data_IF_218132014255
#
_entry.id   IF_218132014255
#
_cell.length_a   1.000
_cell.length_b   1.000
_cell.length_c   1.000
_cell.angle_alpha   90.00
_cell.angle_beta   90.00
_cell.angle_gamma   90.00
#
_symmetry.space_group_name_H-M   'P 1'
#
loop_
_entity.id
_entity.type
_entity.pdbx_description
1 polymer ?
#
# COMPACT_ATOMS: atom_id res chain seq x y z
N UNK A 1 4.49 -6.84 11.49
CA UNK A 1 5.07 -6.79 9.98
C UNK A 1 5.78 -8.00 9.49
N UNK A 2 6.38 -9.16 9.91
CA UNK A 2 6.66 -10.05 8.78
C UNK A 2 5.30 -10.77 7.93
N UNK A 3 3.86 -10.41 8.60
CA UNK A 3 2.84 -10.80 8.01
C UNK A 3 2.32 -10.69 7.41
N UNK A 4 2.19 -8.91 7.28
CA UNK A 4 1.69 -8.11 6.63
C UNK A 4 2.20 -8.19 5.23
N UNK A 5 4.16 -8.30 5.31
CA UNK A 5 4.36 -8.13 3.87
C UNK A 5 4.66 -9.33 3.17
N UNK A 6 4.27 -10.58 3.59
CA UNK A 6 4.38 -11.78 2.90
C UNK A 6 2.75 -11.78 2.49
N UNK A 7 1.79 -11.68 3.26
CA UNK A 7 0.30 -11.75 2.49
C UNK A 7 -0.23 -10.28 1.53
N UNK A 8 0.74 -9.05 1.21
CA UNK A 8 0.80 -8.52 0.77
C UNK A 8 1.40 -8.73 -1.00
N UNK A 9 2.71 -9.29 -0.48
CA UNK A 9 3.13 -9.75 -1.44
C UNK A 9 2.64 -11.42 -2.46
N UNK A 10 1.96 -11.93 -2.07
CA UNK A 10 1.14 -13.06 -1.77
C UNK A 10 0.05 -12.69 -2.97
N UNK A 11 -0.86 -11.18 -2.94
CA UNK A 11 -1.79 -10.80 -3.42
C UNK A 11 -1.79 -9.56 -4.99
N UNK A 12 -0.30 -9.66 -5.06
CA UNK A 12 0.90 -9.23 -6.05
C UNK A 12 0.97 -9.99 -7.14
N UNK A 13 0.90 -9.61 -8.37
CA UNK A 13 1.10 -10.31 -9.76
C UNK A 13 2.18 -10.43 -9.55
N UNK A 14 3.31 -10.01 -9.28
CA UNK A 14 4.81 -9.87 -9.66
C UNK A 14 5.67 -10.48 -8.35
N UNK A 15 5.13 -10.34 -7.11
CA UNK A 15 5.88 -11.00 -6.20
C UNK A 15 4.75 -12.51 -6.05
N UNK A 16 3.92 -12.58 -6.34
CA UNK A 16 3.64 -14.16 -5.32
C UNK A 16 3.97 -15.17 -5.72
N UNK A 17 4.68 -15.12 -6.90
CA UNK A 17 5.23 -16.72 -7.16
C UNK A 17 6.88 -16.39 -6.78
N UNK A 18 7.31 -15.06 -5.38
CA UNK A 18 8.27 -15.48 -5.39
C UNK A 18 8.41 -16.34 -3.85
N UNK A 19 9.45 -17.03 -3.78
CA UNK A 19 10.29 -17.46 -2.16
C UNK A 19 9.95 -16.43 -1.11
N UNK A 20 9.25 -16.86 -0.03
CA UNK A 20 9.81 -16.11 1.20
C UNK A 20 11.19 -15.59 1.52
N UNK A 21 12.07 -16.62 1.87
CA UNK A 21 13.34 -16.37 1.75
C UNK A 21 13.93 -14.78 0.66
N UNK A 22 13.45 -15.33 -0.33
CA UNK A 22 13.81 -14.22 -1.70
C UNK A 22 13.28 -12.27 -1.06
N UNK A 23 12.11 -12.39 -0.64
CA UNK A 23 11.06 -11.16 -0.29
C UNK A 23 11.86 -10.97 1.25
N UNK A 24 12.09 -11.58 1.66
CA UNK A 24 12.80 -11.20 3.04
C UNK A 24 14.22 -10.84 2.96
N UNK A 25 14.87 -11.48 1.85
CA UNK A 25 16.33 -10.51 1.47
C UNK A 25 15.85 -9.00 0.45
N UNK A 26 15.18 -9.31 0.01
CA UNK A 26 14.85 -7.46 -0.75
C UNK A 26 14.70 -6.87 0.67
N UNK A 27 13.74 -7.02 1.35
CA UNK A 27 13.29 -6.76 2.43
C UNK A 27 15.16 -6.41 3.58
N UNK A 28 15.29 -6.66 4.03
CA UNK A 28 16.50 -6.68 4.23
C UNK A 28 18.05 -5.79 3.45
N UNK A 29 17.84 -5.95 2.39
CA UNK A 29 18.73 -5.20 1.58
C UNK A 29 18.39 -3.98 1.34
N UNK A 30 17.21 -3.45 1.74
CA UNK A 30 16.49 -2.00 1.45
C UNK A 30 16.70 -1.37 2.90
N UNK A 31 16.39 -2.27 3.70
CA UNK A 31 16.30 -1.19 5.13
C UNK A 31 18.29 -1.54 5.64
N UNK A 32 18.73 -2.10 4.58
CA UNK A 32 20.38 -1.58 4.66
C UNK A 32 21.04 -0.52 3.24
N UNK A 33 19.64 0.47 2.99
CA UNK A 33 19.70 1.74 2.69
C UNK A 33 20.41 0.91 0.58
N UNK A 34 20.39 -0.03 0.48
CA UNK A 34 20.38 -0.40 -1.42
C UNK A 34 19.44 0.06 -1.74
N UNK A 35 19.82 0.79 -2.88
CA UNK A 35 18.68 1.26 -4.20
C UNK A 35 18.04 -0.09 -4.87
N UNK A 36 16.70 0.26 -4.92
CA UNK A 36 16.08 -1.04 -5.78
C UNK A 36 17.05 -1.45 -6.96
N UNK A 37 18.17 -0.76 -7.84
CA UNK A 37 18.95 -1.11 -8.61
C UNK A 37 19.77 -2.09 -8.47
N UNK A 38 20.44 -1.95 -7.38
CA UNK A 38 21.46 -2.77 -6.97
C UNK A 38 20.83 -3.79 -6.01
N UNK A 39 19.81 -3.76 -5.78
CA UNK A 39 18.58 -5.00 -5.29
C UNK A 39 18.77 -6.10 -6.40
N UNK A 40 18.10 -5.81 -7.36
CA UNK A 40 17.88 -6.36 -8.69
C UNK A 40 19.08 -7.29 -8.83
N UNK A 41 20.32 -6.64 -9.14
CA UNK A 41 21.77 -7.30 -9.23
C UNK A 41 21.50 -8.47 -8.57
N UNK A 42 20.99 -8.86 -7.36
CA UNK A 42 20.68 -9.59 -6.38
C UNK A 42 19.84 -10.85 -6.42
N UNK A 43 18.82 -10.28 -6.72
CA UNK A 43 17.87 -10.80 -7.42
C UNK A 43 17.96 -11.69 -8.44
N UNK A 44 19.14 -10.94 -9.41
CA UNK A 44 19.33 -11.90 -10.88
C UNK A 44 20.34 -12.86 -10.27
N UNK A 45 21.30 -12.54 -9.20
CA UNK A 45 21.98 -13.91 -9.17
C UNK A 45 20.72 -14.91 -8.74
N UNK A 46 19.92 -15.10 -8.09
CA UNK A 46 19.24 -16.06 -7.06
C UNK A 46 18.21 -16.83 -8.68
N UNK A 47 17.65 -15.66 -9.15
CA UNK A 47 16.80 -16.02 -10.44
C UNK A 47 17.43 -15.91 -11.94
N UNK A 48 18.72 -16.74 -11.75
CA UNK A 48 19.13 -16.16 -13.40
C UNK A 48 18.35 -16.66 -14.65
N UNK A 49 18.16 -15.71 -15.74
CA UNK A 49 17.24 -15.74 -16.80
C UNK A 49 16.03 -14.81 -16.56
N UNK A 50 15.55 -14.10 -15.59
CA UNK A 50 15.12 -13.31 -15.53
C UNK A 50 16.12 -11.78 -16.59
N UNK A 51 14.39 -10.69 -16.65
CA UNK A 51 15.00 -9.44 -17.50
C UNK A 51 15.08 -8.36 -16.20
N UNK A 52 16.67 -7.56 -16.56
CA UNK A 52 16.84 -6.88 -15.58
C UNK A 52 15.74 -5.76 -15.06
N UNK A 53 15.08 -5.31 -16.25
CA UNK A 53 13.77 -4.42 -16.22
C UNK A 53 12.85 -5.15 -14.90
N UNK A 54 12.58 -6.72 -15.14
CA UNK A 54 11.68 -7.02 -14.29
C UNK A 54 12.19 -7.80 -12.91
N UNK A 55 13.46 -8.05 -12.67
CA UNK A 55 14.09 -8.33 -11.39
C UNK A 55 13.95 -6.33 -10.64
N UNK A 56 13.94 -5.10 -11.32
CA UNK A 56 14.12 -3.97 -10.76
C UNK A 56 12.54 -3.60 -10.62
N UNK A 57 11.40 -4.24 -11.51
CA UNK A 57 9.61 -4.10 -10.93
C UNK A 57 10.09 -4.91 -9.73
N UNK A 58 10.33 -5.94 -9.35
CA UNK A 58 9.93 -6.68 -8.53
C UNK A 58 10.65 -6.05 -6.48
N UNK A 59 11.89 -5.54 -7.20
CA UNK A 59 12.63 -4.70 -5.87
C UNK A 59 12.08 -3.98 -5.73
N UNK A 60 11.33 -3.10 -6.38
CA UNK A 60 10.89 -1.53 -6.26
C UNK A 60 9.43 -2.33 -5.64
N UNK A 61 8.09 -2.95 -6.12
CA UNK A 61 7.23 -3.61 -5.86
C UNK A 61 7.62 -4.14 -4.24
N UNK A 62 8.65 -4.78 -3.68
CA UNK A 62 8.44 -5.74 -2.60
C UNK A 62 9.39 -4.24 -1.97
N UNK A 63 10.21 -3.84 -1.86
CA UNK A 63 10.27 -2.17 -1.15
C UNK A 63 9.08 -1.68 -0.47
N UNK A 64 8.32 -1.18 -1.76
CA UNK A 64 6.82 -0.66 -1.61
C UNK A 64 6.05 -1.21 -0.29
N UNK A 65 5.89 -2.29 -0.33
CA UNK A 65 5.26 -3.33 0.37
C UNK A 65 5.69 -3.66 1.54
N UNK A 66 6.70 -3.65 2.12
CA UNK A 66 7.97 -3.74 3.03
C UNK A 66 7.64 -2.48 3.68
N UNK A 67 7.67 -1.10 3.48
CA UNK A 67 7.48 0.21 4.21
C UNK A 67 6.16 0.08 4.54
N UNK A 68 5.35 -0.08 3.85
CA UNK A 68 3.58 -0.34 4.06
C UNK A 68 3.36 -1.43 4.65
N UNK A 69 3.58 -2.50 4.77
CA UNK A 69 3.86 -3.72 6.19
C UNK A 69 4.05 -2.79 7.27
N UNK A 70 5.24 -2.30 7.64
CA UNK A 70 5.97 -1.61 8.18
C UNK A 70 4.87 -0.22 9.30
N UNK A 71 5.12 0.34 8.38
CA UNK A 71 3.61 1.61 8.57
C UNK A 71 2.31 0.53 9.37
N UNK A 72 1.87 -0.25 8.56
CA UNK A 72 0.92 -0.85 9.04
C UNK A 72 0.69 -1.60 10.25
N UNK A 73 1.82 -2.20 10.83
CA UNK A 73 2.20 -2.68 12.19
C UNK A 73 2.60 -1.86 13.16
N UNK A 74 3.05 -0.77 13.23
CA UNK A 74 3.14 0.83 13.75
C UNK A 74 1.85 1.26 14.17
N UNK A 75 0.84 1.16 12.91
CA UNK A 75 -0.43 2.06 13.33
C UNK A 75 -1.22 0.88 14.15
N UNK A 76 -1.24 -0.37 13.52
CA UNK A 76 -2.17 -1.55 14.39
C UNK A 76 -1.25 -1.39 15.94
N UNK A 77 -0.24 -1.24 15.94
CA UNK A 77 0.64 -1.25 17.51
C UNK A 77 -0.04 -0.22 18.37
N UNK A 78 -0.17 0.98 17.74
CA UNK A 78 -0.43 2.19 18.47
C UNK A 78 -2.25 2.25 18.73
N UNK A 79 -2.89 1.35 18.12
CA UNK A 79 -4.42 1.78 18.07
C UNK A 79 -5.11 2.78 16.74
N UNK A 80 -4.19 2.24 16.03
CA UNK A 80 -4.81 3.23 14.78
C UNK A 80 -5.09 3.08 13.59
N UNK A 81 -6.49 2.89 13.39
CA UNK A 81 -7.24 2.10 12.86
C UNK A 81 -7.56 2.49 11.05
N UNK A 82 -7.27 3.73 11.03
CA UNK A 82 -7.64 4.74 9.67
C UNK A 82 -6.35 5.35 9.47
N UNK A 83 -6.06 5.77 7.92
CA UNK A 83 -5.20 6.55 7.28
C UNK A 83 -5.60 7.46 6.30
N UNK A 84 -5.10 8.00 6.11
CA UNK A 84 -5.44 8.87 4.69
C UNK A 84 -4.41 8.26 3.55
N UNK A 85 -4.81 8.17 2.35
CA UNK A 85 -4.48 7.72 1.22
C UNK A 85 -3.66 8.74 0.46
N UNK A 86 -2.12 8.75 0.11
CA UNK A 86 -2.02 10.04 -0.69
C UNK A 86 -0.87 9.33 -1.98
N UNK A 87 -1.80 9.81 -2.83
CA UNK A 87 -1.02 9.17 -4.10
C UNK A 87 -0.33 10.20 -4.42
N UNK A 88 0.62 9.70 -5.27
CA UNK A 88 1.55 10.61 -5.72
C UNK A 88 1.10 11.08 -6.93
N UNK A 89 1.71 12.83 -6.40
CA UNK A 89 1.08 13.85 -7.42
C UNK A 89 1.53 13.68 -9.03
N UNK A 90 2.30 12.73 -9.71
CA UNK A 90 2.98 12.60 -10.80
C UNK A 90 2.05 11.86 -11.74
N UNK A 91 2.37 12.20 -12.81
CA UNK A 91 1.57 11.11 -14.09
C UNK A 91 2.13 10.06 -14.15
N UNK A 92 2.28 9.46 -13.46
CA UNK A 92 2.95 7.88 -13.01
C UNK A 92 1.82 6.76 -12.16
N UNK A 93 0.54 8.01 -11.38
CA UNK A 93 -0.34 7.05 -10.74
C UNK A 93 -1.29 6.91 -11.43
N UNK A 94 -1.34 5.54 -11.41
CA UNK A 94 -2.62 4.84 -11.76
C UNK A 94 -4.19 5.46 -11.48
N UNK A 95 -4.64 5.79 -12.57
CA UNK A 95 -6.08 6.74 -12.07
C UNK A 95 -6.64 6.46 -11.19
N UNK A 96 -7.20 5.04 -10.47
CA UNK A 96 -7.93 4.31 -10.01
C UNK A 96 -7.50 5.06 -8.07
N UNK A 97 -6.30 4.99 -8.51
CA UNK A 97 -5.53 5.40 -6.85
C UNK A 97 -5.31 6.79 -6.91
N UNK A 98 -5.34 7.82 -8.17
CA UNK A 98 -5.86 8.91 -8.03
C UNK A 98 -7.40 9.71 -7.60
N UNK A 99 -7.86 8.31 -7.87
CA UNK A 99 -9.36 9.19 -7.11
C UNK A 99 -9.41 8.71 -5.84
N UNK A 100 -8.04 7.68 -5.25
CA UNK A 100 -8.29 7.58 -3.54
C UNK A 100 -7.72 8.82 -2.74
N UNK A 101 -6.79 9.53 -3.72
CA UNK A 101 -6.14 10.74 -3.37
C UNK A 101 -6.59 11.44 -2.47
N UNK A 102 -6.34 11.85 -0.82
CA UNK A 102 -6.79 12.17 0.30
C UNK A 102 -7.98 11.51 0.89
N UNK A 103 -8.14 10.49 0.76
CA UNK A 103 -9.40 9.40 1.18
C UNK A 103 -8.95 9.11 2.46
N UNK A 104 -10.12 9.08 3.37
CA UNK A 104 -9.49 8.35 4.68
C UNK A 104 -9.83 6.86 4.29
N UNK A 105 -9.10 6.10 4.58
CA UNK A 105 -9.34 4.53 4.36
C UNK A 105 -9.15 4.07 5.64
N UNK A 106 -10.11 2.65 6.26
CA UNK A 106 -9.76 2.06 7.54
C UNK A 106 -8.32 0.52 7.17
N UNK A 107 -7.95 0.17 7.76
CA UNK A 107 -6.69 -0.78 7.71
C UNK A 107 -7.14 -1.91 7.30
N UNK A 108 -8.50 -2.39 8.21
CA UNK A 108 -9.78 -3.31 8.07
C UNK A 108 -10.64 -3.42 7.05
N UNK A 109 -10.74 -2.46 6.16
CA UNK A 109 -11.33 -3.01 4.85
C UNK A 109 -10.89 -1.62 3.74
N UNK A 110 -9.93 -2.44 2.98
CA UNK A 110 -9.25 -1.98 1.95
C UNK A 110 -9.59 -1.42 1.08
N UNK A 111 -10.14 -0.34 -0.24
CA UNK A 111 -10.56 -0.40 -1.14
C UNK A 111 -10.22 -1.65 -2.12
N UNK A 112 -10.98 -1.51 -3.19
CA UNK A 112 -10.82 -1.85 -4.44
C UNK A 112 -10.47 -1.05 -5.57
N UNK A 113 -9.40 0.12 -5.75
CA UNK A 113 -9.16 1.05 -6.43
C UNK A 113 -10.21 1.10 -7.78
N UNK A 114 -9.68 0.07 -8.70
CA UNK A 114 -10.53 -0.39 -10.06
C UNK A 114 -12.09 -0.43 -10.10
N UNK A 115 -12.64 -0.80 -9.14
CA UNK A 115 -14.05 -0.83 -9.05
C UNK A 115 -14.22 0.36 -8.59
N UNK A 116 -13.98 1.67 -7.92
CA UNK A 116 -13.61 2.68 -7.83
C UNK A 116 -13.92 3.62 -9.15
N UNK A 117 -13.30 3.78 -9.91
CA UNK A 117 -13.67 3.74 -11.21
C UNK A 117 -14.63 3.36 -12.91
N UNK A 118 -14.97 2.27 -12.28
CA UNK A 118 -16.17 1.75 -12.86
C UNK A 118 -15.43 0.72 -13.48
N UNK A 119 -14.18 0.09 -13.48
CA UNK A 119 -13.68 -1.31 -13.77
C UNK A 119 -14.39 -2.82 -12.82
N UNK A 120 -14.62 -3.68 -13.66
CA UNK A 120 -14.70 -5.16 -12.78
C UNK A 120 -13.39 -5.31 -12.63
N UNK A 121 -13.49 -5.15 -11.51
CA UNK A 121 -11.87 -5.86 -9.91
C UNK A 121 -12.61 -5.95 -8.93
N UNK A 122 -12.18 -7.06 -7.91
CA UNK A 122 -12.45 -7.14 -6.61
C UNK A 122 -11.10 -7.01 -6.10
N UNK A 123 -9.79 -6.76 -7.07
CA UNK A 123 -8.56 -6.95 -6.26
C UNK A 123 -8.42 -5.49 -5.14
N UNK A 124 -8.74 -5.94 -3.83
CA UNK A 124 -8.04 -4.54 -2.71
C UNK A 124 -7.11 -4.74 -2.07
N UNK A 125 -6.51 -3.72 -2.55
CA UNK A 125 -5.37 -3.10 -2.20
C UNK A 125 -4.75 -1.79 -1.54
N UNK A 126 -3.50 -1.79 -0.37
CA UNK A 126 -3.38 -0.93 0.17
C UNK A 126 -2.54 -0.23 -0.22
N UNK A 127 -2.17 1.27 -0.31
CA UNK A 127 -1.32 2.13 -1.07
C UNK A 127 0.11 1.74 -0.92
N UNK A 128 0.64 1.46 -2.07
CA UNK A 128 1.50 0.89 -2.35
C UNK A 128 1.85 -0.55 -2.07
N UNK A 129 0.73 -1.47 -2.22
CA UNK A 129 0.70 -2.90 -2.81
C UNK A 129 0.26 -3.26 -4.26
N UNK A 130 -0.10 -2.19 -5.17
CA UNK A 130 -0.16 -2.64 -6.38
C UNK A 130 1.31 -2.07 -7.36
N UNK A 131 1.40 -2.87 -8.36
CA UNK A 131 3.04 -3.31 -9.21
C UNK A 131 2.77 -1.81 -9.11
N UNK A 132 4.17 -1.08 -9.19
CA UNK A 132 4.78 0.11 -9.04
C UNK A 132 3.81 1.27 -8.67
N UNK A 133 3.75 0.86 -7.65
CA UNK A 133 2.43 1.61 -6.74
C UNK A 133 3.58 2.66 -5.72
N UNK A 134 3.22 4.11 -5.92
CA UNK A 134 4.18 4.83 -5.37
C UNK A 134 3.35 5.88 -4.34
N UNK A 135 2.32 5.01 -4.15
CA UNK A 135 1.10 5.75 -2.95
C UNK A 135 1.61 5.49 -1.72
N UNK A 136 1.12 6.07 -0.36
CA UNK A 136 1.49 5.65 0.55
C UNK A 136 0.73 6.23 1.87
N UNK A 137 0.68 5.33 2.53
CA UNK A 137 -1.02 5.77 3.95
C UNK A 137 0.04 6.73 4.95
N UNK A 138 -1.55 7.63 5.34
CA UNK A 138 -0.45 8.52 6.69
C UNK A 138 -1.40 8.22 7.50
N UNK A 139 -1.00 7.62 8.45
CA UNK A 139 -1.76 7.55 9.65
C UNK A 139 -2.42 8.23 10.79
N UNK A 140 -3.49 8.03 10.86
CA UNK A 140 -4.47 9.66 11.31
C UNK A 140 -3.95 9.16 12.58
N UNK A 141 -3.20 10.55 13.76
CA UNK A 141 -3.49 10.01 14.65
C UNK A 141 -4.63 11.00 15.53
N UNK A 142 -4.98 11.73 14.83
CA UNK A 142 -5.98 13.05 16.03
C UNK A 142 -6.52 13.52 14.71
N UNK A 143 -8.26 13.52 14.52
CA UNK A 143 -9.06 14.23 14.17
C UNK A 143 -9.11 15.52 13.38
N UNK A 144 -8.09 16.28 14.44
CA UNK A 144 -7.81 17.72 14.33
C UNK A 144 -7.02 17.78 12.88
N UNK A 145 -6.09 16.92 12.46
CA UNK A 145 -4.93 16.73 11.57
C UNK A 145 -5.70 16.87 10.41
N UNK A 146 -7.32 16.31 10.14
CA UNK A 146 -7.61 15.90 8.81
C UNK A 146 -8.59 17.56 8.84
N UNK A 147 -8.54 17.84 6.88
CA UNK A 147 -9.44 18.73 6.69
C UNK A 147 -10.53 18.12 6.26
N UNK A 148 -11.69 18.51 7.10
CA UNK A 148 -13.32 18.31 7.07
C UNK A 148 -13.74 19.10 6.19
N UNK A 149 -14.77 19.02 5.69
CA UNK A 149 -15.76 17.82 5.52
C UNK A 149 -13.96 16.71 4.40
N UNK A 150 -14.32 15.47 4.70
CA UNK A 150 -13.49 14.50 4.51
C UNK A 150 -14.03 13.52 3.36
N UNK A 151 -13.21 13.42 2.58
CA UNK A 151 -13.65 11.90 1.43
C UNK A 151 -13.10 11.08 2.73
N UNK A 152 -13.75 9.51 2.57
CA UNK A 152 -13.77 8.63 3.57
C UNK A 152 -14.70 7.36 2.13
N UNK A 153 -13.27 6.35 1.96
CA UNK A 153 -13.71 4.97 2.18
C UNK A 153 -14.52 4.09 3.25
N UNK A 154 -16.04 3.66 3.01
CA UNK A 154 -16.73 3.65 4.11
C UNK A 154 -17.93 1.85 3.38
N UNK A 155 -17.64 1.02 3.87
CA UNK A 155 -18.59 0.12 3.06
C UNK A 155 -18.60 -0.18 1.43
N UNK A 156 -17.55 -0.25 0.77
CA UNK A 156 -17.33 -0.08 -0.42
C UNK A 156 -17.57 1.08 -1.08
N UNK A 157 -17.81 2.03 -0.81
CA UNK A 157 -18.13 3.42 -1.57
C UNK A 157 -17.41 4.77 -0.48
N UNK A 158 -17.39 5.95 -1.86
CA UNK A 158 -16.49 7.03 -1.47
C UNK A 158 -17.40 7.95 -1.46
N UNK A 159 -17.43 8.32 0.01
CA UNK A 159 -18.57 9.41 0.98
C UNK A 159 -17.70 10.47 0.99
N UNK A 160 -18.09 11.92 1.19
CA UNK A 160 -18.26 12.76 1.94
C UNK A 160 -18.31 13.12 2.76
N UNK A 161 -17.60 13.06 4.05
CA UNK A 161 -18.02 12.99 5.52
C UNK A 161 -18.06 14.30 6.15
N UNK A 162 -18.53 14.69 7.20
CA UNK A 162 -18.38 15.84 8.47
C UNK A 162 -18.01 15.23 9.26
N UNK A 163 -17.37 15.77 10.12
CA UNK A 163 -16.12 15.65 11.31
C UNK A 163 -17.15 14.55 12.15
N UNK A 164 -18.18 15.27 12.38
CA UNK A 164 -19.59 14.93 13.28
C UNK A 164 -19.92 13.33 13.25
N UNK A 165 -19.88 13.10 11.65
CA UNK A 165 -20.50 11.54 11.17
C UNK A 165 -19.32 10.81 11.13
N UNK A 166 -18.18 10.90 11.25
CA UNK A 166 -16.90 10.34 10.62
C UNK A 166 -16.23 9.70 12.13
N UNK A 167 -16.70 10.77 13.14
CA UNK A 167 -16.94 10.54 14.78
C UNK A 167 -17.69 9.03 15.13
N UNK A 168 -18.79 9.12 14.53
CA UNK A 168 -19.40 7.60 14.76
C UNK A 168 -18.95 6.63 14.30
N UNK A 169 -17.65 6.31 13.23
CA UNK A 169 -17.34 5.43 13.29
C UNK A 169 -15.70 5.34 13.64
N UNK A 170 -15.32 6.02 14.02
CA UNK A 170 -13.56 6.00 14.37
C UNK A 170 -13.12 5.03 15.00
N UNK A 171 -13.90 5.05 16.24
CA UNK A 171 -13.52 4.04 17.34
C UNK A 171 -14.52 2.56 17.28
N UNK A 172 -15.22 2.69 16.31
CA UNK A 172 -15.65 1.40 15.59
C UNK A 172 -14.35 0.40 15.69
N UNK A 173 -13.63 -0.81 16.42
CA UNK A 173 -12.62 -1.20 16.28
C UNK A 173 -13.31 -2.92 15.66
#
# INVERSE_FOLDING_TARGET
>A
MQQHLLESCSRNPITRELTPALILYIQDESLKGKRAKSIATGILRELPGMAESEAQQIAQSVVAIASLSLERARAEELGLHWYQWEAAGNSCVHKSHGALNIALVRWSDPPAPESLIGKISTDRCHPGEAVRCLCVPLPITDLREVSWPAKVFWQGRLEKMKRSQFRAIWGQG
#
